data_IF_834367384562
#
_entry.id   IF_834367384562
#
_cell.length_a   1.000
_cell.length_b   1.000
_cell.length_c   1.000
_cell.angle_alpha   90.00
_cell.angle_beta   90.00
_cell.angle_gamma   90.00
#
_symmetry.space_group_name_H-M   'P 1'
#
loop_
_entity.id
_entity.type
_entity.pdbx_description
1 polymer ?
#
# COMPACT_ATOMS: atom_id res chain seq x y z
N UNK A 1 -1.32 -0.44 4.08
CA UNK A 1 -2.53 0.98 3.86
C UNK A 1 -2.16 1.82 3.14
N UNK A 2 -2.72 2.70 2.71
CA UNK A 2 -3.49 3.76 1.87
C UNK A 2 -3.14 4.59 2.66
N UNK A 3 -2.80 6.21 1.66
CA UNK A 3 -2.31 7.41 2.23
C UNK A 3 -0.78 7.23 3.04
N UNK A 4 0.06 6.27 2.83
CA UNK A 4 0.98 6.39 3.76
C UNK A 4 2.01 7.01 3.33
N UNK A 5 1.97 7.61 1.99
CA UNK A 5 3.22 8.01 1.41
C UNK A 5 4.12 7.43 0.28
N UNK A 6 3.54 6.49 -0.21
CA UNK A 6 4.31 5.10 -0.72
C UNK A 6 4.62 6.31 -2.10
N UNK A 7 3.90 6.74 -3.15
CA UNK A 7 3.97 7.50 -4.24
C UNK A 7 5.11 8.64 -4.17
N UNK A 8 4.83 9.41 -3.15
CA UNK A 8 5.64 10.60 -2.75
C UNK A 8 7.36 10.11 -2.34
N UNK A 9 7.55 8.54 -1.54
CA UNK A 9 8.67 8.85 -1.79
C UNK A 9 9.37 7.70 -2.59
N UNK A 10 8.73 7.56 -3.40
CA UNK A 10 8.99 6.91 -4.56
C UNK A 10 9.79 8.48 -5.22
N UNK A 11 8.89 9.24 -5.30
CA UNK A 11 8.93 10.26 -6.36
C UNK A 11 10.14 10.95 -5.70
N UNK A 12 10.35 11.15 -4.51
CA UNK A 12 11.57 11.35 -3.96
C UNK A 12 12.96 10.92 -4.11
N UNK A 13 12.43 9.53 -3.68
CA UNK A 13 13.93 8.78 -4.52
C UNK A 13 14.36 8.68 -5.62
N UNK A 14 13.60 8.67 -6.79
CA UNK A 14 13.49 9.17 -8.19
C UNK A 14 14.41 10.19 -7.99
N UNK A 15 14.19 11.63 -7.29
CA UNK A 15 15.31 12.71 -7.58
C UNK A 15 16.33 12.39 -7.15
N UNK A 16 16.88 11.59 -5.99
CA UNK A 16 17.78 11.33 -5.17
C UNK A 16 18.72 10.42 -5.93
N UNK A 17 18.44 9.64 -7.35
CA UNK A 17 19.12 8.12 -7.53
C UNK A 17 18.95 8.68 -9.12
N UNK A 18 18.34 9.59 -9.66
CA UNK A 18 18.08 9.92 -11.25
C UNK A 18 19.24 9.95 -11.70
N UNK A 19 20.42 10.36 -11.24
CA UNK A 19 21.39 10.40 -11.85
C UNK A 19 22.63 8.89 -11.91
N UNK A 20 22.11 7.99 -11.43
CA UNK A 20 22.28 6.56 -11.61
C UNK A 20 21.61 5.63 -12.30
N UNK A 21 20.92 6.20 -13.53
CA UNK A 21 19.79 5.29 -14.50
C UNK A 21 20.19 6.87 -15.60
N UNK A 22 19.93 5.67 -16.14
CA UNK A 22 20.33 7.17 -18.14
C UNK A 22 18.76 7.39 -18.11
N UNK A 23 17.86 6.43 -18.05
CA UNK A 23 16.50 6.72 -17.99
C UNK A 23 15.31 6.76 -16.92
N UNK A 24 14.42 7.50 -16.90
CA UNK A 24 13.57 7.18 -16.07
C UNK A 24 11.94 6.96 -16.26
N UNK A 25 11.27 5.44 -16.65
CA UNK A 25 9.83 5.89 -17.07
C UNK A 25 8.76 5.47 -15.78
N UNK A 26 7.78 6.13 -15.66
CA UNK A 26 6.75 5.90 -14.73
C UNK A 26 5.60 5.94 -15.62
N UNK A 27 4.78 4.49 -14.72
CA UNK A 27 3.91 4.10 -15.28
C UNK A 27 2.70 4.26 -14.57
N UNK A 28 1.50 4.67 -14.20
CA UNK A 28 0.46 4.36 -12.93
C UNK A 28 -0.15 2.89 -13.86
N UNK A 29 -0.65 2.25 -13.30
CA UNK A 29 -1.60 0.58 -13.60
C UNK A 29 -3.12 0.98 -13.31
N UNK A 30 -3.28 2.09 -12.72
CA UNK A 30 -4.74 2.74 -12.40
C UNK A 30 -5.34 2.24 -13.80
N UNK A 31 -6.80 1.41 -13.40
CA UNK A 31 -7.24 1.47 -14.72
C UNK A 31 -6.85 0.08 -15.37
N UNK A 32 -6.10 -0.89 -14.50
CA UNK A 32 -5.68 -2.02 -14.73
C UNK A 32 -5.49 -2.19 -16.13
N UNK A 33 -4.67 -1.87 -16.79
CA UNK A 33 -4.27 -1.48 -18.32
C UNK A 33 -3.82 -3.10 -18.20
N UNK A 34 -4.11 -3.66 -19.46
CA UNK A 34 -3.51 -4.89 -19.73
C UNK A 34 -2.03 -4.87 -20.38
N UNK A 35 -1.46 -5.98 -20.12
CA UNK A 35 0.28 -5.77 -20.13
C UNK A 35 0.68 -5.57 -21.72
N UNK A 36 0.36 -6.51 -22.60
CA UNK A 36 0.63 -5.99 -23.68
C UNK A 36 0.25 -4.68 -24.19
N UNK A 37 -0.53 -3.82 -23.76
CA UNK A 37 -0.58 -2.27 -24.10
C UNK A 37 0.82 -1.65 -23.22
N UNK A 38 0.32 -2.01 -22.08
CA UNK A 38 1.81 -1.61 -21.13
C UNK A 38 3.11 -1.37 -21.89
N UNK A 39 3.48 -3.21 -21.83
CA UNK A 39 4.29 -3.47 -22.65
C UNK A 39 4.83 -2.54 -24.53
N UNK A 40 3.71 -2.35 -24.64
CA UNK A 40 3.51 -2.30 -26.06
C UNK A 40 4.07 -0.53 -26.49
N UNK A 41 3.59 0.16 -25.07
CA UNK A 41 4.07 1.79 -24.88
C UNK A 41 5.25 1.60 -24.21
N UNK A 42 6.26 0.44 -23.44
CA UNK A 42 7.06 0.88 -23.00
C UNK A 42 8.57 1.02 -23.97
N UNK A 43 8.38 -0.23 -24.87
CA UNK A 43 8.79 -0.65 -26.20
C UNK A 43 8.87 0.31 -27.11
N UNK A 44 7.90 1.34 -27.45
CA UNK A 44 7.85 2.05 -28.23
C UNK A 44 8.88 3.67 -27.48
N UNK A 45 8.96 3.80 -26.07
CA UNK A 45 9.88 4.84 -25.40
C UNK A 45 11.34 4.05 -25.82
N UNK A 46 11.09 2.87 -25.51
CA UNK A 46 12.87 2.42 -25.22
C UNK A 46 13.48 2.48 -26.57
N UNK A 47 12.98 2.07 -27.38
CA UNK A 47 13.23 2.00 -28.52
C UNK A 47 13.89 3.53 -29.71
N UNK A 48 13.24 4.64 -28.92
CA UNK A 48 13.18 5.60 -29.68
C UNK A 48 12.21 5.62 -31.10
N UNK A 49 11.53 4.85 -31.25
CA UNK A 49 10.82 4.82 -32.68
C UNK A 49 9.07 4.51 -32.38
N UNK A 50 8.37 5.23 -33.08
CA UNK A 50 7.20 5.18 -32.64
C UNK A 50 6.69 3.95 -33.90
N UNK A 51 6.95 3.53 -34.14
CA UNK A 51 6.88 2.61 -36.05
C UNK A 51 7.43 1.45 -35.34
N UNK A 52 8.31 1.51 -34.32
CA UNK A 52 8.51 -0.29 -34.25
C UNK A 52 7.39 -1.30 -34.26
N UNK A 53 7.96 -2.60 -35.18
CA UNK A 53 7.19 -3.67 -34.84
C UNK A 53 6.95 -4.37 -33.90
N UNK A 54 5.73 -4.65 -33.41
CA UNK A 54 5.42 -4.38 -31.82
C UNK A 54 4.59 -6.30 -31.68
N UNK A 55 5.43 -7.33 -31.59
CA UNK A 55 5.15 -8.34 -31.49
C UNK A 55 3.84 -8.53 -30.71
N UNK A 56 2.19 -9.38 -31.59
CA UNK A 56 1.62 -9.31 -31.08
C UNK A 56 2.06 -10.31 -29.77
N UNK A 57 2.84 -11.88 -29.69
CA UNK A 57 3.14 -12.44 -28.30
C UNK A 57 3.69 -11.64 -27.25
N UNK A 58 3.28 -11.75 -26.34
CA UNK A 58 3.80 -10.88 -24.78
C UNK A 58 5.19 -11.57 -24.75
N UNK A 59 5.55 -12.67 -24.52
CA UNK A 59 6.60 -13.56 -24.43
C UNK A 59 7.84 -12.91 -25.03
N UNK A 60 7.94 -12.35 -26.66
CA UNK A 60 8.32 -12.05 -27.10
C UNK A 60 8.74 -10.46 -26.71
N UNK A 61 7.49 -9.80 -26.22
CA UNK A 61 7.30 -8.37 -25.57
C UNK A 61 8.12 -8.64 -24.02
N UNK A 62 8.16 -9.28 -23.66
CA UNK A 62 8.41 -9.44 -22.59
C UNK A 62 9.85 -9.59 -22.42
N UNK A 63 10.67 -10.41 -23.38
CA UNK A 63 12.07 -10.74 -23.99
C UNK A 63 12.89 -9.81 -24.47
N UNK A 64 12.18 -8.59 -25.62
CA UNK A 64 12.76 -6.98 -25.74
C UNK A 64 12.64 -6.53 -24.87
N UNK A 65 12.09 -6.41 -24.07
CA UNK A 65 12.12 -5.34 -22.49
C UNK A 65 13.43 -6.09 -22.03
N UNK A 66 13.58 -7.55 -21.37
CA UNK A 66 14.46 -7.79 -21.19
C UNK A 66 15.41 -7.18 -21.59
N UNK A 67 16.18 -7.56 -22.73
CA UNK A 67 17.09 -6.75 -23.75
C UNK A 67 17.77 -5.62 -23.13
N UNK A 68 16.48 -4.54 -23.68
CA UNK A 68 16.29 -3.23 -23.04
C UNK A 68 17.10 -2.53 -21.81
N UNK A 69 16.53 -3.71 -20.93
CA UNK A 69 16.87 -3.59 -18.89
C UNK A 69 18.33 -3.90 -19.23
N UNK A 70 18.78 -5.06 -19.79
CA UNK A 70 20.40 -5.76 -19.90
C UNK A 70 21.36 -4.41 -20.51
N UNK A 71 20.80 -3.80 -21.65
CA UNK A 71 21.58 -3.04 -22.41
C UNK A 71 21.72 -2.05 -21.88
N UNK A 72 21.10 -0.97 -21.44
CA UNK A 72 20.93 0.46 -20.53
C UNK A 72 20.21 0.30 -19.45
N UNK A 73 20.68 1.02 -18.50
CA UNK A 73 19.93 1.37 -16.77
C UNK A 73 19.07 2.32 -16.72
N UNK A 74 18.06 1.80 -16.61
CA UNK A 74 16.77 2.01 -16.67
C UNK A 74 15.97 2.25 -15.11
N UNK A 75 15.35 2.59 -14.95
CA UNK A 75 14.11 2.53 -13.85
C UNK A 75 13.38 3.19 -13.90
N UNK A 76 12.42 2.21 -14.26
CA UNK A 76 10.91 1.62 -14.32
C UNK A 76 10.40 1.63 -13.04
N UNK A 77 9.26 2.67 -13.00
CA UNK A 77 8.44 2.96 -11.79
C UNK A 77 6.75 2.28 -12.16
N UNK A 78 5.89 1.72 -11.45
CA UNK A 78 4.98 0.90 -11.76
C UNK A 78 4.05 0.82 -10.14
N UNK A 79 3.36 1.77 -10.77
CA UNK A 79 2.70 2.83 -9.56
C UNK A 79 0.78 1.91 -9.55
N UNK A 80 0.10 2.10 -8.19
CA UNK A 80 -0.86 1.45 -8.26
C UNK A 80 -0.75 -0.15 -8.33
N UNK A 81 0.10 -0.82 -7.94
CA UNK A 81 0.15 -2.29 -8.40
C UNK A 81 -0.94 -3.03 -7.81
N UNK A 82 -1.63 -2.91 -6.74
CA UNK A 82 -3.16 -3.33 -6.44
C UNK A 82 -4.36 -3.67 -7.46
N UNK A 83 -4.20 -2.74 -8.39
CA UNK A 83 -5.18 -2.82 -9.48
C UNK A 83 -5.32 -3.81 -10.57
N UNK A 84 -4.03 -4.49 -10.32
CA UNK A 84 -4.02 -5.60 -11.17
C UNK A 84 -4.02 -6.74 -10.30
N UNK A 85 -4.61 -6.45 -8.95
CA UNK A 85 -4.60 -7.77 -8.39
C UNK A 85 -6.43 -7.89 -7.73
N UNK A 86 -6.78 -9.44 -7.51
CA UNK A 86 -8.35 -9.30 -7.33
C UNK A 86 -8.69 -8.78 -6.42
N UNK A 87 -9.94 -7.87 -6.15
CA UNK A 87 -10.25 -7.64 -5.12
C UNK A 87 -11.47 -8.66 -4.28
N UNK A 88 -11.74 -8.87 -3.02
CA UNK A 88 -12.75 -9.59 -2.60
C UNK A 88 -12.10 -11.03 -2.64
N UNK A 89 -10.81 -10.97 -2.73
CA UNK A 89 -10.07 -12.31 -2.12
C UNK A 89 -8.95 -12.18 -1.25
N UNK A 90 -8.00 -12.78 -1.20
CA UNK A 90 -6.67 -12.78 0.00
C UNK A 90 -6.00 -12.19 -0.97
N UNK A 91 -4.51 -11.33 -0.84
CA UNK A 91 -3.77 -10.73 -0.97
C UNK A 91 -3.07 -11.62 -2.15
N UNK A 92 -2.34 -10.96 -3.48
CA UNK A 92 -1.50 -11.12 -3.77
C UNK A 92 -1.77 -11.95 -5.27
N UNK A 93 -3.35 -12.27 -5.48
CA UNK A 93 -4.16 -13.39 -6.38
C UNK A 93 -4.30 -11.94 -7.85
N UNK A 94 -4.27 -12.07 -8.85
CA UNK A 94 -4.76 -11.36 -10.00
C UNK A 94 -5.47 -11.45 -10.12
N UNK A 95 -6.20 -10.59 -10.94
CA UNK A 95 -7.86 -10.47 -11.64
C UNK A 95 -7.63 -11.27 -13.23
N UNK A 96 -8.34 -12.11 -13.30
CA UNK A 96 -8.82 -12.47 -14.67
C UNK A 96 -8.72 -11.73 -15.84
N UNK A 97 -7.36 -12.36 -16.67
CA UNK A 97 -6.79 -11.58 -17.75
C UNK A 97 -5.61 -10.83 -16.94
N UNK A 98 -4.67 -10.65 -15.88
CA UNK A 98 -4.02 -9.81 -16.08
C UNK A 98 -2.96 -10.64 -15.45
N UNK A 99 -2.85 -12.08 -15.28
CA UNK A 99 -2.18 -13.15 -14.87
C UNK A 99 -0.64 -13.01 -15.78
N UNK A 100 -0.45 -12.13 -16.65
CA UNK A 100 0.56 -12.24 -17.37
C UNK A 100 1.13 -11.24 -17.07
N UNK A 101 1.26 -10.58 -15.93
CA UNK A 101 1.94 -9.57 -15.16
C UNK A 101 3.01 -10.23 -14.38
N UNK A 102 2.14 -11.51 -14.10
CA UNK A 102 3.13 -12.34 -13.27
C UNK A 102 4.48 -13.00 -13.93
N UNK A 103 4.46 -13.18 -15.31
CA UNK A 103 5.44 -13.51 -16.35
C UNK A 103 6.79 -12.15 -16.34
N UNK A 104 6.19 -10.90 -16.29
CA UNK A 104 6.89 -9.70 -16.20
C UNK A 104 7.50 -9.66 -15.44
N UNK A 105 6.63 -9.77 -14.12
CA UNK A 105 7.61 -9.25 -12.62
C UNK A 105 8.80 -10.84 -12.41
N UNK A 106 8.30 -12.10 -13.20
CA UNK A 106 9.37 -13.32 -12.94
C UNK A 106 10.58 -13.28 -13.58
N UNK A 107 10.45 -12.84 -14.47
CA UNK A 107 11.34 -12.98 -15.79
C UNK A 107 12.24 -11.21 -15.42
N UNK A 108 11.74 -10.20 -15.09
CA UNK A 108 12.43 -9.22 -13.97
C UNK A 108 13.66 -9.49 -12.85
N UNK A 109 12.38 -10.09 -12.13
CA UNK A 109 13.34 -10.90 -10.82
C UNK A 109 14.05 -11.67 -10.87
N UNK A 110 14.21 -12.70 -11.98
CA UNK A 110 15.06 -13.99 -12.16
C UNK A 110 16.16 -13.15 -13.44
N UNK A 111 15.83 -12.75 -13.74
CA UNK A 111 17.58 -12.41 -15.25
C UNK A 111 18.14 -11.63 -14.77
N UNK A 112 19.14 -11.12 -14.96
CA UNK A 112 20.34 -10.31 -14.39
C UNK A 112 20.20 -9.36 -15.15
N UNK A 113 19.77 -8.18 -14.71
CA UNK A 113 20.33 -6.68 -15.57
C UNK A 113 20.61 -5.70 -14.57
N UNK A 114 21.20 -4.57 -15.98
CA UNK A 114 21.37 -3.35 -15.25
C UNK A 114 20.36 -2.57 -14.51
N UNK A 115 19.51 -2.57 -15.03
CA UNK A 115 17.82 -1.78 -14.54
C UNK A 115 17.45 -2.27 -13.46
N UNK A 116 16.41 -1.30 -13.09
CA UNK A 116 15.69 -1.51 -11.62
C UNK A 116 13.87 -1.29 -11.87
N UNK A 117 12.95 -1.98 -11.41
CA UNK A 117 11.63 -1.77 -11.51
C UNK A 117 11.44 -1.73 -10.11
N UNK A 118 10.63 -0.53 -9.51
CA UNK A 118 10.12 -0.20 -8.41
C UNK A 118 8.67 -0.45 -8.62
N UNK A 119 7.87 -1.79 -7.72
CA UNK A 119 6.65 -1.79 -8.09
C UNK A 119 5.92 -0.93 -6.81
N UNK A 120 4.96 -0.06 -6.35
CA UNK A 120 4.38 0.61 -5.65
C UNK A 120 3.01 0.40 -5.71
N UNK A 121 2.49 -0.32 -3.91
CA UNK A 121 1.31 -0.89 -4.54
C UNK A 121 0.95 -1.27 -2.79
N UNK A 122 -0.39 -1.11 -2.42
CA UNK A 122 -1.12 -1.41 -1.45
C UNK A 122 -1.04 -2.99 -0.67
N UNK A 123 -0.71 -3.97 -1.88
CA UNK A 123 -0.84 -5.60 -1.26
C UNK A 123 -0.01 -6.22 -2.58
N UNK A 124 1.01 -6.95 -1.95
CA UNK A 124 1.76 -7.17 -2.69
C UNK A 124 1.29 -8.59 -3.56
N UNK A 125 2.21 -8.57 -4.68
CA UNK A 125 1.45 -9.55 -5.41
C UNK A 125 2.48 -11.16 -5.24
N UNK A 126 1.52 -12.07 -5.19
CA UNK A 126 2.22 -13.12 -4.80
C UNK A 126 3.68 -13.73 -5.59
N UNK A 127 3.75 -13.69 -6.76
CA UNK A 127 5.29 -13.85 -7.39
C UNK A 127 6.03 -13.12 -6.49
N UNK A 128 5.97 -11.52 -6.40
CA UNK A 128 6.96 -10.92 -5.58
C UNK A 128 7.50 -11.74 -3.88
N UNK A 129 6.58 -11.88 -3.63
CA UNK A 129 6.64 -12.70 -2.25
C UNK A 129 7.45 -14.28 -3.20
N UNK A 130 7.34 -14.98 -3.41
CA UNK A 130 8.13 -15.98 -3.89
C UNK A 130 9.50 -15.84 -4.47
N UNK A 131 9.71 -14.45 -5.38
CA UNK A 131 11.19 -13.81 -5.49
C UNK A 131 11.99 -13.47 -4.89
N UNK A 132 11.45 -12.64 -3.67
CA UNK A 132 12.26 -12.35 -2.29
C UNK A 132 12.47 -13.61 -1.45
N UNK A 133 12.17 -14.84 -1.20
CA UNK A 133 12.94 -15.96 -1.26
C UNK A 133 13.68 -16.53 -1.82
N UNK A 134 13.26 -16.16 -3.17
CA UNK A 134 14.42 -17.49 -3.73
C UNK A 134 15.87 -16.37 -4.70
N UNK A 135 15.45 -14.61 -4.84
CA UNK A 135 16.31 -14.66 -5.22
C UNK A 135 17.18 -13.27 -4.58
N UNK A 136 18.04 -12.84 -4.92
CA UNK A 136 18.61 -11.69 -4.02
C UNK A 136 18.22 -10.19 -4.68
N UNK A 137 17.78 -10.26 -5.68
CA UNK A 137 17.79 -9.27 -6.48
C UNK A 137 15.94 -8.88 -6.19
N UNK A 138 15.02 -9.28 -5.78
CA UNK A 138 13.56 -8.88 -4.77
C UNK A 138 13.71 -8.92 -3.69
N UNK A 139 13.59 -7.32 -3.66
CA UNK A 139 13.22 -6.73 -2.01
C UNK A 139 11.64 -6.30 -2.17
N UNK A 140 11.13 -6.36 -0.89
CA UNK A 140 10.04 -5.24 -0.72
C UNK A 140 10.39 -4.27 0.68
N UNK A 141 9.96 -3.24 0.61
CA UNK A 141 10.06 -2.13 1.63
C UNK A 141 8.91 -1.90 2.22
N UNK A 142 8.25 -2.06 3.11
CA UNK A 142 7.00 -1.92 3.94
C UNK A 142 6.70 -0.78 4.74
N UNK A 143 6.10 0.63 4.14
CA UNK A 143 6.27 1.70 4.90
C UNK A 143 5.38 1.82 5.61
N UNK A 144 6.15 2.41 7.36
CA UNK A 144 5.09 2.10 8.77
C UNK A 144 4.83 3.70 8.66
N UNK A 145 4.74 4.38 7.90
CA UNK A 145 4.59 6.07 8.38
C UNK A 145 5.57 6.79 8.56
N UNK A 146 5.25 8.12 8.73
CA UNK A 146 6.53 8.98 9.72
C UNK A 146 6.92 8.53 10.60
N UNK A 147 8.28 9.04 10.60
CA UNK A 147 9.04 8.70 12.32
C UNK A 147 8.33 9.62 13.19
N UNK A 148 8.54 10.30 14.34
CA UNK A 148 7.94 10.97 15.43
C UNK A 148 7.96 12.52 15.07
N UNK A 149 8.91 12.64 14.54
CA UNK A 149 9.89 13.99 14.28
C UNK A 149 9.18 14.36 13.40
N UNK A 150 9.45 14.42 12.08
CA UNK A 150 8.62 14.07 10.72
C UNK A 150 7.15 14.51 11.08
N UNK A 151 6.25 13.46 12.14
CA UNK A 151 5.34 13.89 12.07
C UNK A 151 4.30 15.13 12.48
N UNK A 152 5.58 15.39 13.68
CA UNK A 152 4.97 16.56 14.62
C UNK A 152 5.50 18.00 13.25
N UNK A 153 6.51 17.76 12.50
CA UNK A 153 6.82 18.95 11.62
C UNK A 153 5.83 19.57 10.90
N UNK A 154 4.74 18.30 10.26
CA UNK A 154 3.61 18.83 9.53
C UNK A 154 2.50 20.00 10.94
N UNK A 155 2.38 19.84 11.65
CA UNK A 155 1.91 20.38 12.38
C UNK A 155 2.68 21.76 12.90
N UNK A 156 4.20 21.62 13.84
CA UNK A 156 4.68 22.64 13.51
C UNK A 156 5.09 24.24 12.41
N UNK A 157 4.90 23.63 11.00
CA UNK A 157 4.71 23.96 10.06
C UNK A 157 3.47 25.73 9.92
N UNK A 158 2.18 24.99 10.71
CA UNK A 158 1.01 25.51 10.78
C UNK A 158 0.77 25.74 11.85
N UNK A 159 1.71 26.41 12.64
CA UNK A 159 1.63 27.01 14.08
C UNK A 159 0.53 26.53 15.05
N UNK A 160 0.63 25.24 15.10
CA UNK A 160 -0.71 24.89 16.02
C UNK A 160 -0.02 24.79 17.74
N UNK A 161 -0.99 25.05 18.08
CA UNK A 161 -0.92 25.15 20.08
C UNK A 161 -0.78 24.16 20.63
N UNK A 162 -0.48 23.34 21.75
CA UNK A 162 -0.56 22.07 22.02
C UNK A 162 0.43 21.87 22.97
N UNK A 163 0.51 21.18 24.21
CA UNK A 163 1.38 19.81 24.86
C UNK A 163 2.12 19.27 23.53
N UNK A 164 3.86 18.89 23.84
CA UNK A 164 4.34 17.88 23.32
C UNK A 164 3.64 16.09 22.55
N UNK A 165 3.61 16.14 24.45
CA UNK A 165 2.52 15.01 24.71
C UNK A 165 1.42 15.02 23.55
N UNK A 166 0.15 15.78 23.87
CA UNK A 166 -0.75 15.61 23.24
C UNK A 166 -0.58 15.80 21.86
N UNK A 167 0.22 16.28 21.15
CA UNK A 167 1.06 16.01 19.93
C UNK A 167 1.41 14.25 19.56
N UNK A 168 2.12 13.99 20.20
CA UNK A 168 2.36 12.51 20.35
C UNK A 168 1.47 11.73 20.20
N UNK A 169 0.52 11.97 21.14
CA UNK A 169 -0.74 11.49 21.30
C UNK A 169 -1.54 10.93 19.66
N UNK A 170 -1.91 12.56 19.38
CA UNK A 170 -2.36 12.68 18.16
C UNK A 170 -1.83 11.87 16.77
N UNK A 171 -0.70 12.20 16.97
CA UNK A 171 0.63 11.40 15.66
C UNK A 171 -0.03 9.67 16.05
N UNK A 172 0.14 9.60 17.39
CA UNK A 172 -0.31 7.72 17.43
C UNK A 172 -1.42 7.53 17.07
N UNK A 173 -2.70 8.25 17.44
CA UNK A 173 -3.80 7.91 16.87
C UNK A 173 -4.12 7.56 15.67
N UNK A 174 -3.18 8.39 14.72
CA UNK A 174 -3.49 8.77 13.06
C UNK A 174 -1.96 7.70 12.68
N UNK A 175 -1.45 6.65 13.56
CA UNK A 175 0.03 6.48 13.05
C UNK A 175 0.61 6.71 12.24
N UNK A 176 1.40 8.06 12.55
CA UNK A 176 1.75 8.50 11.71
C UNK A 176 2.02 9.03 10.20
N UNK A 177 0.55 8.40 9.66
CA UNK A 177 0.02 8.08 8.34
C UNK A 177 -0.08 9.97 8.24
N UNK A 178 0.73 9.53 6.88
CA UNK A 178 1.16 11.44 6.54
C UNK A 178 -0.87 12.09 6.03
N UNK A 179 -1.53 11.18 5.43
CA UNK A 179 -2.57 11.35 4.55
C UNK A 179 -3.44 12.00 5.57
N UNK A 180 -3.66 10.92 6.78
CA UNK A 180 -4.67 10.98 7.71
C UNK A 180 -3.82 12.40 8.37
N UNK A 181 -2.75 12.35 8.85
CA UNK A 181 -2.21 13.77 9.46
C UNK A 181 -2.64 14.89 8.99
N UNK A 182 -2.56 15.16 7.56
CA UNK A 182 -2.70 16.35 7.10
C UNK A 182 -4.04 16.86 6.65
N UNK A 183 -4.82 15.63 6.85
CA UNK A 183 -6.79 16.40 7.09
C UNK A 183 -6.91 16.50 8.34
N UNK A 184 -6.22 15.73 9.70
CA UNK A 184 -6.43 16.73 10.88
C UNK A 184 -6.24 17.64 11.64
N UNK A 185 -4.96 17.74 11.28
CA UNK A 185 -4.18 19.34 10.98
C UNK A 185 -4.61 20.52 10.30
N UNK A 186 -5.47 20.39 9.01
CA UNK A 186 -6.49 21.39 8.63
C UNK A 186 -7.71 21.26 8.96
N UNK A 187 -8.33 20.30 9.80
CA UNK A 187 -9.52 20.58 10.82
C UNK A 187 -9.33 21.03 11.77
N UNK A 188 -8.12 20.44 12.67
CA UNK A 188 -7.59 21.77 13.99
C UNK A 188 -7.34 23.15 13.67
N UNK A 189 -7.15 23.54 12.53
CA UNK A 189 -6.82 24.96 12.22
C UNK A 189 -7.71 25.26 11.87
N UNK A 190 -9.34 24.84 10.85
CA UNK A 190 -10.31 25.24 10.44
C UNK A 190 -11.26 25.25 12.00
N UNK A 191 -11.33 24.36 12.39
CA UNK A 191 -12.88 24.78 13.94
C UNK A 191 -12.10 24.68 14.86
N UNK A 192 -10.97 24.32 15.28
CA UNK A 192 -10.34 24.64 16.75
C UNK A 192 -8.66 25.47 17.05
N UNK A 193 -8.88 26.85 16.05
CA UNK A 193 -8.07 27.54 16.03
C UNK A 193 -6.58 27.34 16.06
N UNK A 194 -6.65 25.86 15.74
CA UNK A 194 -5.40 25.53 16.13
C UNK A 194 -4.53 24.89 17.27
N UNK A 195 -5.64 24.57 18.02
CA UNK A 195 -5.45 23.79 19.59
C UNK A 195 -5.74 22.09 19.61
N UNK A 196 -4.68 21.82 19.56
CA UNK A 196 -4.68 20.36 19.24
C UNK A 196 -5.12 19.40 20.51
N UNK A 197 -5.25 20.39 21.89
CA UNK A 197 -5.70 19.60 23.11
C UNK A 197 -6.99 19.67 23.22
N UNK A 198 -7.93 20.93 22.35
CA UNK A 198 -8.88 21.42 22.40
C UNK A 198 -9.68 19.69 21.53
N UNK A 199 -8.87 19.86 20.16
CA UNK A 199 -9.44 18.75 19.33
C UNK A 199 -9.21 17.40 19.97
N UNK A 200 -8.55 16.86 20.86
CA UNK A 200 -8.62 15.46 21.38
C UNK A 200 -9.65 15.91 22.51
N UNK A 201 -9.94 16.41 23.38
CA UNK A 201 -10.93 16.33 23.95
C UNK A 201 -11.89 16.21 23.92
N UNK A 202 -12.56 16.31 22.38
CA UNK A 202 -13.55 16.17 21.86
C UNK A 202 -13.96 15.36 21.21
N UNK A 203 -12.58 13.90 21.05
CA UNK A 203 -13.10 12.85 20.83
C UNK A 203 -13.11 13.03 19.16
N UNK A 204 -13.12 14.00 18.14
CA UNK A 204 -13.20 13.75 17.38
C UNK A 204 -12.78 13.00 16.21
N UNK A 205 -13.11 11.53 15.63
CA UNK A 205 -12.26 10.79 14.81
C UNK A 205 -13.16 10.65 13.40
N UNK A 206 -14.28 11.88 13.15
CA UNK A 206 -15.15 11.40 12.10
C UNK A 206 -14.90 12.38 10.99
N UNK A 207 -13.90 11.60 10.25
CA UNK A 207 -13.65 12.29 8.71
C UNK A 207 -13.88 11.34 7.46
N UNK A 208 -14.90 11.76 6.99
CA UNK A 208 -15.17 10.61 5.78
C UNK A 208 -14.27 10.86 5.03
N UNK A 209 -13.48 11.91 4.49
CA UNK A 209 -12.17 11.63 3.96
C UNK A 209 -11.02 10.16 4.24
N UNK A 210 -11.40 10.35 5.63
CA UNK A 210 -10.37 9.29 6.06
C UNK A 210 -11.04 7.56 5.95
N UNK A 211 -12.37 8.06 6.13
CA UNK A 211 -13.49 6.32 6.02
C UNK A 211 -13.35 6.11 4.20
N UNK A 212 -13.45 6.84 3.79
CA UNK A 212 -13.65 7.04 2.49
C UNK A 212 -11.79 5.97 2.13
N UNK A 213 -11.03 6.44 2.50
CA UNK A 213 -9.67 5.71 2.33
C UNK A 213 -9.71 4.12 2.51
N UNK A 214 -10.48 4.31 3.81
CA UNK A 214 -10.86 2.78 4.58
C UNK A 214 -11.59 1.76 3.95
N UNK A 215 -12.64 2.47 3.66
CA UNK A 215 -13.53 1.90 2.64
C UNK A 215 -12.74 1.46 1.69
N UNK A 216 -12.01 2.28 0.56
CA UNK A 216 -11.95 1.33 -0.68
C UNK A 216 -10.69 0.44 -0.37
N UNK A 217 -10.22 0.17 1.09
CA UNK A 217 -9.30 -1.03 1.38
C UNK A 217 -10.60 -2.21 1.77
N UNK A 218 -11.16 -2.04 2.51
CA UNK A 218 -12.21 -2.91 3.31
C UNK A 218 -13.05 -3.24 2.08
N UNK A 219 -13.51 -3.02 0.82
CA UNK A 219 -14.29 -3.43 -0.23
C UNK A 219 -13.34 -4.43 -1.03
N UNK A 220 -11.86 -4.55 -0.90
CA UNK A 220 -11.16 -5.24 -1.58
C UNK A 220 -11.06 -6.55 -0.59
N UNK A 221 -11.41 -6.66 0.76
CA UNK A 221 -11.31 -7.76 1.68
C UNK A 221 -12.50 -8.88 0.94
N UNK A 222 -12.03 -10.08 1.09
CA UNK A 222 -12.73 -11.36 1.08
C UNK A 222 -13.67 -11.04 2.35
N UNK A 223 -14.80 -12.10 2.22
CA UNK A 223 -16.23 -12.03 2.94
C UNK A 223 -15.22 -12.54 5.04
N UNK A 224 -14.63 -13.46 4.58
CA UNK A 224 -13.75 -14.19 6.05
C UNK A 224 -12.96 -12.71 6.38
N UNK A 225 -12.51 -11.91 5.70
CA UNK A 225 -11.46 -10.75 6.19
C UNK A 225 -12.28 -9.80 6.77
N UNK A 226 -13.27 -9.52 5.92
CA UNK A 226 -14.35 -8.65 6.73
C UNK A 226 -15.19 -9.32 8.37
N UNK A 227 -15.40 -10.89 7.91
CA UNK A 227 -16.25 -11.02 9.56
C UNK A 227 -14.50 -11.04 10.31
N UNK A 228 -13.42 -11.37 10.35
CA UNK A 228 -11.99 -11.41 11.38
C UNK A 228 -12.53 -9.59 11.67
N UNK A 229 -12.40 -8.81 10.85
CA UNK A 229 -12.60 -7.24 11.31
C UNK A 229 -13.71 -6.92 12.00
N UNK A 230 -14.68 -7.30 11.59
CA UNK A 230 -15.69 -7.22 12.57
C UNK A 230 -15.80 -7.80 13.63
N UNK A 231 -14.99 -9.06 14.14
CA UNK A 231 -14.94 -9.83 15.10
C UNK A 231 -14.30 -8.94 16.26
N UNK A 232 -12.68 -8.71 15.56
CA UNK A 232 -11.61 -7.60 16.30
C UNK A 232 -12.64 -6.34 16.90
N UNK A 233 -13.30 -5.75 16.06
CA UNK A 233 -14.25 -4.36 16.24
C UNK A 233 -15.19 -4.35 17.07
N UNK A 234 -15.89 -5.57 17.39
CA UNK A 234 -16.76 -5.64 18.39
C UNK A 234 -16.10 -5.76 19.62
N UNK A 235 -14.77 -6.64 19.43
CA UNK A 235 -14.16 -7.14 21.04
C UNK A 235 -13.60 -5.70 22.02
N UNK A 236 -13.21 -4.50 20.54
CA UNK A 236 -12.95 -3.78 21.23
C UNK A 236 -11.10 -3.67 21.65
N UNK A 237 -10.81 -5.20 22.16
CA UNK A 237 -9.77 -5.10 23.11
C UNK A 237 -8.73 -6.35 21.60
N UNK A 238 -7.43 -6.77 22.07
CA UNK A 238 -6.50 -7.35 21.17
C UNK A 238 -7.25 -8.50 21.18
N UNK A 239 -7.56 -9.22 20.03
CA UNK A 239 -7.63 -10.92 20.14
C UNK A 239 -6.81 -11.88 19.93
N UNK A 240 -6.37 -13.51 20.47
CA UNK A 240 -5.78 -14.10 19.81
C UNK A 240 -6.20 -14.86 18.70
N UNK A 241 -4.93 -15.06 17.83
CA UNK A 241 -5.67 -16.15 16.79
C UNK A 241 -6.84 -16.95 17.40
N UNK A 242 -6.36 -17.98 18.34
CA UNK A 242 -7.09 -19.05 18.59
C UNK A 242 -8.88 -18.41 19.11
N UNK A 243 -8.74 -17.52 19.82
CA UNK A 243 -10.02 -17.17 19.86
C UNK A 243 -10.92 -16.90 18.45
N UNK A 244 -10.16 -15.93 17.77
CA UNK A 244 -10.89 -15.72 16.31
C UNK A 244 -11.16 -16.76 15.47
N UNK A 245 -10.33 -18.19 15.74
CA UNK A 245 -11.16 -19.12 14.99
C UNK A 245 -12.03 -20.35 16.12
N UNK A 246 -12.03 -19.81 17.35
CA UNK A 246 -13.62 -20.43 18.11
C UNK A 246 -14.61 -19.25 17.95
N UNK A 247 -14.26 -18.15 18.01
CA UNK A 247 -15.52 -17.24 17.12
C UNK A 247 -16.25 -17.35 15.88
N UNK A 248 -15.07 -17.32 14.56
CA UNK A 248 -15.86 -17.92 13.46
C UNK A 248 -15.72 -18.55 13.43
N UNK A 249 -15.28 -19.84 14.12
CA UNK A 249 -15.48 -21.62 13.55
C UNK A 249 -15.39 -22.23 11.85
N UNK A 250 -14.55 -21.21 10.77
CA UNK A 250 -14.07 -21.31 9.67
C UNK A 250 -12.82 -21.41 9.59
N UNK A 251 -12.41 -22.67 8.33
CA UNK A 251 -11.65 -22.44 7.59
C UNK A 251 -10.52 -21.34 6.75
N UNK A 252 -9.13 -21.28 6.98
CA UNK A 252 -8.53 -20.34 6.46
C UNK A 252 -8.32 -18.86 6.81
N UNK A 253 -8.48 -18.94 8.42
CA UNK A 253 -8.72 -17.87 9.11
C UNK A 253 -6.83 -17.32 9.19
N UNK A 254 -5.99 -18.36 9.31
CA UNK A 254 -4.83 -18.11 9.12
C UNK A 254 -4.44 -17.37 8.16
N UNK A 255 -4.88 -17.74 7.05
CA UNK A 255 -4.50 -17.13 5.78
C UNK A 255 -5.51 -15.99 5.73
N UNK A 256 -6.00 -15.81 6.33
CA UNK A 256 -6.86 -14.80 5.85
C UNK A 256 -6.51 -13.78 7.05
N UNK A 257 -5.90 -13.49 8.29
CA UNK A 257 -5.04 -13.22 9.42
C UNK A 257 -3.72 -12.52 8.38
N UNK A 258 -2.90 -13.18 7.72
CA UNK A 258 -1.64 -13.02 6.99
C UNK A 258 -2.27 -11.92 6.34
N UNK A 259 -2.77 -12.08 5.23
CA UNK A 259 -3.50 -11.19 4.24
C UNK A 259 -4.10 -10.12 4.79
N UNK A 260 -4.49 -9.91 5.89
CA UNK A 260 -5.37 -8.42 6.63
C UNK A 260 -4.20 -7.60 7.05
N UNK A 261 -2.70 -8.65 7.98
CA UNK A 261 -1.48 -8.18 8.33
C UNK A 261 -0.60 -7.60 6.86
N UNK A 262 -0.77 -8.10 5.60
CA UNK A 262 -0.01 -7.45 4.62
C UNK A 262 -0.51 -6.80 3.87
N UNK A 263 -2.04 -6.30 4.31
CA UNK A 263 -2.39 -5.08 3.91
C UNK A 263 -2.03 -3.90 4.62
N UNK A 264 -1.98 -4.22 5.90
CA UNK A 264 -1.72 -3.35 7.23
C UNK A 264 -3.05 -2.83 7.63
N UNK A 265 -3.94 -3.70 7.80
CA UNK A 265 -5.32 -3.26 8.27
C UNK A 265 -4.88 -3.56 9.42
N UNK A 266 -4.72 -4.55 10.17
CA UNK A 266 -4.64 -5.52 11.44
C UNK A 266 -3.10 -5.17 11.70
N UNK A 267 -2.88 -5.19 13.07
CA UNK A 267 -2.02 -4.43 14.27
C UNK A 267 -1.29 -5.77 14.99
N UNK A 268 -0.21 -6.18 15.06
CA UNK A 268 0.00 -7.23 16.08
C UNK A 268 0.85 -6.30 17.72
N UNK A 269 0.01 -6.63 18.61
CA UNK A 269 0.34 -6.26 19.90
C UNK A 269 1.56 -6.96 20.41
N UNK A 270 2.27 -6.23 21.33
CA UNK A 270 3.38 -7.88 22.40
C UNK A 270 2.82 -8.48 22.66
N UNK A 271 3.79 -9.34 22.28
CA UNK A 271 3.90 -11.08 22.61
C UNK A 271 3.60 -11.84 20.89
N UNK A 272 3.57 -10.82 19.68
CA UNK A 272 3.18 -11.44 18.03
C UNK A 272 1.94 -12.34 18.19
N UNK A 273 1.09 -12.52 19.04
CA UNK A 273 0.02 -13.82 18.88
C UNK A 273 -1.22 -12.64 19.23
N UNK A 274 -1.51 -11.37 19.60
CA UNK A 274 -2.63 -10.67 19.62
C UNK A 274 -2.69 -10.25 18.91
N UNK A 275 -3.85 -9.80 18.05
CA UNK A 275 -4.60 -8.90 17.00
C UNK A 275 -5.07 -7.85 17.20
N UNK A 276 -5.03 -6.55 16.76
CA UNK A 276 -5.76 -5.37 16.98
C UNK A 276 -5.97 -4.55 15.61
N UNK A 277 -6.99 -4.05 15.64
CA UNK A 277 -7.50 -2.85 14.50
C UNK A 277 -6.84 -1.46 15.01
N UNK A 278 -6.51 -0.41 14.33
CA UNK A 278 -6.55 0.88 15.03
C UNK A 278 -7.49 1.17 15.33
N UNK A 279 -7.75 1.82 15.87
CA UNK A 279 -8.93 2.93 16.89
C UNK A 279 -9.89 3.45 15.99
N UNK A 280 -9.49 4.32 14.22
CA UNK A 280 -9.93 4.85 13.31
C UNK A 280 -10.92 3.68 12.66
N UNK A 281 -9.80 2.67 12.33
CA UNK A 281 -10.48 1.82 11.60
C UNK A 281 -11.58 0.99 11.91
N UNK A 282 -11.15 0.51 13.92
CA UNK A 282 -12.46 0.09 14.28
C UNK A 282 -13.26 1.12 14.28
N UNK A 283 -13.66 2.33 14.84
CA UNK A 283 -14.94 3.19 14.89
C UNK A 283 -15.52 2.74 13.26
N UNK A 284 -14.63 3.32 11.71
CA UNK A 284 -15.36 2.60 10.47
C UNK A 284 -15.73 1.64 10.90
N UNK A 285 -15.51 0.13 11.12
CA UNK A 285 -15.71 -0.84 11.02
C UNK A 285 -17.23 -1.15 11.83
N UNK A 286 -16.95 -0.48 13.09
CA UNK A 286 -18.58 -0.45 14.07
C UNK A 286 -19.33 0.32 13.34
N UNK A 287 -19.20 1.78 13.00
CA UNK A 287 -20.30 2.22 11.85
C UNK A 287 -21.04 1.22 10.73
N UNK A 288 -20.09 0.15 9.91
CA UNK A 288 -20.88 -0.37 9.19
C UNK A 288 -21.55 -1.80 10.09
N UNK A 289 -21.20 -2.37 10.81
CA UNK A 289 -22.01 -3.50 11.88
C UNK A 289 -23.43 -2.55 12.37
N UNK A 290 -23.55 -0.93 12.31
CA UNK A 290 -24.16 -0.47 12.80
C UNK A 290 -25.36 -0.06 11.99
N UNK A 291 -25.37 -0.51 10.61
CA UNK A 291 -25.90 0.08 9.59
C UNK A 291 -26.67 -1.35 9.03
#
# INVERSE_FOLDING_TARGET
>A
MGGMGKTSLALKLKEHIHDNFEYVIRRSLKNAPPLSELLGSLLKILSKDENIDIPDNINIRIARLINYLSSHRYLLLLDDGEEILQPRELIGQYRQGFEDYEKLFRQVGERPHQSCLLLISREKPKIIQSLEDNTRCVKSFQIQGLDEEAAKEIFKMKGFSGSESRLTELIKLYQSNPFKLNIVARTIQELFGGSVTNFLDQATLDFNDIYNLIDTQFQRLSDLEKEIMYSLASAGQPLLLTELRQQINKKGITDAMKSLTGRGLVEKTEGETHFTLQRIVMKYVNRKLSR
#
